data_IF_307756338456
#
_entry.id   IF_307756338456
#
_cell.length_a   1.000
_cell.length_b   1.000
_cell.length_c   1.000
_cell.angle_alpha   90.00
_cell.angle_beta   90.00
_cell.angle_gamma   90.00
#
_symmetry.space_group_name_H-M   'P 1'
#
loop_
_entity.id
_entity.type
_entity.pdbx_description
1 polymer ?
#
# COMPACT_ATOMS: atom_id res chain seq x y z
N UNK A 1 9.33 56.51 -54.43
CA UNK A 1 9.51 57.12 -53.32
C UNK A 1 8.19 56.42 -53.11
N UNK A 2 8.01 54.87 -52.37
CA UNK A 2 7.27 54.15 -51.31
C UNK A 2 7.97 53.36 -50.66
N UNK A 3 8.95 53.20 -49.58
CA UNK A 3 9.54 52.20 -48.94
C UNK A 3 8.20 51.45 -48.70
N UNK A 4 9.07 49.48 -48.68
CA UNK A 4 7.82 48.35 -48.18
C UNK A 4 8.75 48.18 -46.99
N UNK A 5 7.77 49.02 -45.65
CA UNK A 5 7.95 48.70 -44.37
C UNK A 5 7.45 47.29 -44.08
N UNK A 6 7.86 46.17 -43.27
CA UNK A 6 7.70 45.00 -43.11
C UNK A 6 6.82 43.76 -43.18
N UNK A 7 7.13 42.87 -43.28
CA UNK A 7 6.23 41.74 -42.92
C UNK A 7 7.33 41.27 -41.74
N UNK A 8 7.83 41.39 -40.79
CA UNK A 8 8.36 40.93 -39.55
C UNK A 8 7.03 40.78 -38.44
N UNK A 9 6.89 41.83 -38.31
CA UNK A 9 5.27 41.63 -37.07
C UNK A 9 4.89 40.20 -36.91
N UNK A 10 4.10 40.02 -38.19
CA UNK A 10 3.26 38.80 -38.46
C UNK A 10 4.05 37.63 -38.05
N UNK A 11 5.50 37.53 -38.47
CA UNK A 11 5.87 36.05 -38.45
C UNK A 11 6.75 36.24 -36.87
N UNK A 12 6.84 37.38 -35.99
CA UNK A 12 7.20 37.22 -34.41
C UNK A 12 5.66 36.97 -33.81
N UNK A 13 4.62 37.53 -34.13
CA UNK A 13 3.28 37.19 -33.23
C UNK A 13 3.18 35.40 -34.03
N UNK A 14 3.24 35.09 -35.25
CA UNK A 14 2.76 33.64 -35.38
C UNK A 14 4.68 32.78 -34.72
N UNK A 15 5.17 33.21 -34.62
CA UNK A 15 6.69 32.25 -33.59
C UNK A 15 5.86 32.17 -32.05
N UNK A 16 5.66 33.39 -31.30
CA UNK A 16 4.77 33.51 -30.54
C UNK A 16 3.74 32.19 -30.08
N UNK A 17 3.07 32.86 -31.14
CA UNK A 17 1.94 32.39 -30.90
C UNK A 17 2.15 30.50 -30.74
N UNK A 18 3.17 30.14 -32.01
CA UNK A 18 3.75 28.59 -32.16
C UNK A 18 4.44 28.31 -30.78
N UNK A 19 5.15 29.54 -30.22
CA UNK A 19 6.40 28.75 -29.15
C UNK A 19 4.78 29.12 -27.73
N UNK A 20 3.89 29.52 -27.78
CA UNK A 20 3.02 28.89 -26.66
C UNK A 20 1.87 28.54 -27.25
N UNK A 21 1.53 27.97 -27.98
CA UNK A 21 1.20 26.96 -28.04
C UNK A 21 1.54 25.52 -27.95
N UNK A 22 3.33 25.30 -27.87
CA UNK A 22 4.09 24.36 -27.98
C UNK A 22 4.65 24.43 -25.81
N UNK A 23 4.33 25.43 -25.50
CA UNK A 23 4.36 25.77 -24.10
C UNK A 23 2.94 25.22 -23.31
N UNK A 24 1.88 25.31 -24.07
CA UNK A 24 0.32 24.53 -23.57
C UNK A 24 0.45 23.89 -23.65
N UNK A 25 1.11 23.08 -25.12
CA UNK A 25 0.95 21.35 -25.36
C UNK A 25 1.80 20.49 -24.44
N UNK A 26 3.26 21.13 -23.81
CA UNK A 26 4.53 20.92 -23.37
C UNK A 26 4.13 20.75 -21.79
N UNK A 27 3.08 21.61 -21.73
CA UNK A 27 2.42 21.08 -20.34
C UNK A 27 1.10 20.64 -19.45
N UNK A 28 0.51 19.72 -20.78
CA UNK A 28 -0.06 18.90 -20.79
C UNK A 28 0.29 17.40 -20.35
N UNK A 29 0.49 16.79 -19.89
CA UNK A 29 0.59 15.32 -19.35
C UNK A 29 -0.75 14.50 -20.34
N UNK A 30 0.06 14.03 -21.46
CA UNK A 30 -0.67 13.41 -22.42
C UNK A 30 -0.90 11.64 -22.28
N UNK A 31 -2.20 11.48 -22.01
CA UNK A 31 -2.30 9.95 -21.88
C UNK A 31 -1.82 8.66 -22.74
N UNK A 32 -0.69 7.96 -21.90
CA UNK A 32 -0.06 7.04 -22.72
C UNK A 32 -0.15 5.71 -22.36
N UNK A 33 -1.83 5.02 -22.35
CA UNK A 33 -2.29 4.15 -21.46
C UNK A 33 -1.86 2.82 -21.56
N UNK A 34 -1.13 2.23 -22.82
CA UNK A 34 -1.25 1.19 -23.47
C UNK A 34 0.13 1.08 -23.95
N UNK A 35 1.34 -0.43 -24.55
CA UNK A 35 2.21 -0.18 -24.57
C UNK A 35 2.28 -1.74 -25.35
N UNK A 36 2.50 -2.22 -26.48
CA UNK A 36 2.61 -3.41 -27.61
C UNK A 36 3.78 -4.29 -26.76
N UNK A 37 4.43 -5.32 -27.46
CA UNK A 37 5.42 -6.06 -27.59
C UNK A 37 6.68 -5.55 -27.63
N UNK A 38 7.49 -6.43 -26.86
CA UNK A 38 8.87 -5.77 -27.00
C UNK A 38 9.54 -4.11 -26.39
N UNK A 39 8.58 -3.93 -25.66
CA UNK A 39 8.89 -2.90 -24.68
C UNK A 39 10.02 -3.18 -23.92
N UNK A 40 10.88 -2.34 -23.30
CA UNK A 40 12.09 -2.49 -21.83
C UNK A 40 11.92 -1.32 -20.96
N UNK A 41 12.09 -1.03 -20.43
CA UNK A 41 12.20 0.16 -18.96
C UNK A 41 13.48 -0.61 -17.85
N UNK A 42 13.94 0.65 -17.40
CA UNK A 42 14.80 0.86 -16.46
C UNK A 42 15.01 1.67 -15.96
N UNK A 43 15.03 1.52 -14.38
CA UNK A 43 14.89 2.58 -13.40
C UNK A 43 15.88 3.17 -12.98
N UNK A 44 16.42 4.27 -13.81
CA UNK A 44 17.69 5.02 -13.54
C UNK A 44 17.26 6.02 -12.87
N UNK A 45 17.75 7.29 -12.76
CA UNK A 45 17.63 8.62 -12.30
C UNK A 45 16.93 9.63 -13.33
N UNK A 46 16.95 9.41 -14.94
CA UNK A 46 16.72 9.79 -15.81
C UNK A 46 14.81 9.74 -15.67
N UNK A 47 13.86 11.03 -15.53
CA UNK A 47 12.36 10.64 -15.85
C UNK A 47 11.76 10.84 -14.70
N UNK A 48 12.09 10.45 -13.41
CA UNK A 48 11.59 9.88 -12.47
C UNK A 48 10.37 11.54 -11.79
N UNK A 49 9.06 11.44 -11.52
CA UNK A 49 8.50 12.63 -10.61
C UNK A 49 8.24 12.30 -9.31
N UNK A 50 7.89 12.96 -8.47
CA UNK A 50 7.40 12.99 -7.03
C UNK A 50 5.94 12.48 -7.13
N UNK A 51 5.31 11.75 -6.48
CA UNK A 51 4.11 11.38 -6.44
C UNK A 51 3.36 12.10 -5.36
N UNK A 52 4.06 11.98 -4.12
CA UNK A 52 3.37 12.19 -2.87
C UNK A 52 4.23 13.48 -2.44
N UNK A 53 3.28 14.15 -1.88
CA UNK A 53 3.46 16.33 -1.19
C UNK A 53 5.10 15.98 -0.73
N UNK A 54 6.02 14.77 0.19
CA UNK A 54 6.41 14.94 1.32
C UNK A 54 7.86 14.10 0.48
N UNK A 55 8.43 14.31 -1.06
CA UNK A 55 9.51 14.07 -1.29
C UNK A 55 10.12 13.15 -1.30
N UNK A 56 9.60 12.19 -0.65
CA UNK A 56 10.10 10.81 -0.09
C UNK A 56 9.72 9.64 -0.75
N UNK A 57 8.79 9.82 -2.32
CA UNK A 57 7.50 8.92 -3.09
C UNK A 57 8.23 9.59 -4.28
N UNK A 58 9.23 8.67 -4.96
CA UNK A 58 9.02 9.12 -6.59
C UNK A 58 8.45 8.12 -7.32
N UNK A 59 7.69 7.88 -8.67
CA UNK A 59 7.77 7.08 -9.14
C UNK A 59 8.24 7.55 -10.57
N UNK A 60 7.84 6.26 -11.19
CA UNK A 60 8.85 6.31 -13.45
C UNK A 60 7.56 5.36 -13.91
N UNK A 61 6.91 6.40 -14.05
CA UNK A 61 5.22 6.08 -14.99
C UNK A 61 6.10 5.65 -15.94
N UNK A 62 5.99 4.47 -16.52
CA UNK A 62 5.82 3.54 -17.55
C UNK A 62 4.29 3.86 -18.31
N UNK A 63 3.13 3.83 -17.70
CA UNK A 63 1.74 3.97 -18.64
C UNK A 63 1.00 5.24 -17.16
N UNK A 64 0.30 6.04 -17.92
CA UNK A 64 -0.71 6.87 -17.27
C UNK A 64 -1.59 6.93 -18.18
N UNK A 65 -2.82 6.70 -17.21
CA UNK A 65 -3.81 6.42 -17.38
C UNK A 65 -5.18 7.89 -17.09
N UNK A 66 -5.47 8.65 -17.71
CA UNK A 66 -6.65 9.31 -17.52
C UNK A 66 -7.97 9.49 -17.67
N UNK A 67 -8.87 9.02 -16.75
CA UNK A 67 -10.49 8.58 -16.99
C UNK A 67 -11.09 9.73 -17.61
N UNK A 68 -11.02 11.11 -17.83
CA UNK A 68 -11.26 12.15 -17.66
C UNK A 68 -10.35 13.62 -17.84
N UNK A 69 -10.47 14.40 -19.00
CA UNK A 69 -9.36 15.39 -19.76
C UNK A 69 -9.82 16.50 -18.44
N UNK A 70 -10.88 16.43 -17.63
CA UNK A 70 -11.33 17.39 -16.50
C UNK A 70 -10.99 16.23 -14.79
N UNK A 71 -10.43 15.22 -15.20
CA UNK A 71 -9.87 14.52 -13.74
C UNK A 71 -8.80 15.33 -14.09
N UNK A 72 -8.66 15.87 -11.70
CA UNK A 72 -7.37 16.12 -11.66
C UNK A 72 -6.54 14.63 -10.94
N UNK A 73 -7.10 13.40 -11.04
CA UNK A 73 -6.08 12.15 -11.09
C UNK A 73 -6.14 11.64 -12.58
N UNK A 74 -5.22 10.77 -12.29
CA UNK A 74 -4.44 9.80 -12.97
C UNK A 74 -4.04 8.50 -11.89
N UNK A 75 -4.43 7.34 -13.10
CA UNK A 75 -3.83 5.68 -12.74
C UNK A 75 -2.50 5.94 -13.31
N UNK A 76 -1.23 5.71 -12.82
CA UNK A 76 -0.26 5.33 -13.36
C UNK A 76 0.42 3.89 -13.14
N UNK A 77 1.26 3.22 -13.85
CA UNK A 77 2.06 2.01 -13.57
C UNK A 77 3.22 2.47 -14.02
N UNK A 78 4.46 1.83 -13.08
CA UNK A 78 6.03 2.13 -13.35
C UNK A 78 6.81 1.87 -11.79
N UNK A 79 7.88 2.12 -11.86
CA UNK A 79 9.14 2.22 -10.67
C UNK A 79 8.71 2.60 -9.54
N UNK A 80 8.35 2.36 -8.66
CA UNK A 80 8.15 3.22 -7.43
C UNK A 80 9.28 3.16 -6.68
N UNK A 81 9.57 4.53 -5.74
CA UNK A 81 10.90 4.10 -4.92
C UNK A 81 9.99 4.61 -3.08
N UNK A 82 10.73 4.63 -2.37
CA UNK A 82 10.60 5.18 -0.89
C UNK A 82 11.75 5.79 -0.79
N UNK A 83 12.60 7.20 -1.01
CA UNK A 83 13.74 7.35 -1.04
C UNK A 83 14.54 7.29 0.25
N UNK A 84 13.20 7.41 1.42
CA UNK A 84 13.78 7.03 2.79
C UNK A 84 14.18 5.38 3.13
N UNK A 85 13.88 4.83 2.15
CA UNK A 85 14.52 2.90 2.51
C UNK A 85 15.73 2.56 0.90
N UNK A 86 15.02 3.53 0.39
CA UNK A 86 16.31 3.18 -0.77
C UNK A 86 15.89 1.96 -1.50
N UNK A 87 14.81 1.47 -1.72
CA UNK A 87 14.24 0.29 -2.29
C UNK A 87 12.68 0.46 -3.38
N UNK A 88 13.33 -0.03 -4.35
CA UNK A 88 12.16 0.30 -5.57
C UNK A 88 11.53 -1.36 -6.04
N UNK A 89 10.32 -0.66 -6.00
CA UNK A 89 9.25 -1.42 -6.61
C UNK A 89 8.54 -1.14 -7.84
N UNK A 90 7.80 -2.38 -8.74
CA UNK A 90 7.04 -2.03 -9.37
C UNK A 90 5.66 -2.50 -9.63
N UNK A 91 5.63 -1.23 -9.58
CA UNK A 91 3.65 -0.72 -8.67
C UNK A 91 2.70 0.18 -9.54
N UNK A 92 1.89 -0.05 -9.20
CA UNK A 92 0.73 0.92 -9.89
C UNK A 92 -0.12 1.51 -8.44
N UNK A 93 -0.23 3.27 -9.03
CA UNK A 93 -0.52 4.42 -8.49
C UNK A 93 -1.74 5.29 -8.64
N UNK A 94 -2.36 6.26 -7.94
CA UNK A 94 -3.48 7.19 -8.20
C UNK A 94 -1.97 8.13 -8.16
N UNK A 95 -2.16 9.09 -9.26
CA UNK A 95 -1.36 10.07 -9.53
C UNK A 95 -2.26 11.52 -9.81
N UNK A 96 -1.74 13.02 -9.04
CA UNK A 96 -2.68 14.17 -9.21
C UNK A 96 -1.47 14.46 -10.77
N UNK A 97 -2.59 15.33 -11.97
CA UNK A 97 -1.94 15.92 -12.78
C UNK A 97 -1.93 17.26 -12.96
N UNK A 98 -2.16 18.17 -12.16
CA UNK A 98 -2.42 19.57 -12.03
C UNK A 98 -1.40 19.92 -11.32
N UNK A 99 -0.92 20.72 -11.80
CA UNK A 99 0.49 22.10 -11.13
C UNK A 99 -0.08 23.12 -10.30
N UNK A 100 -1.02 22.72 -9.00
CA UNK A 100 -1.61 23.97 -8.32
C UNK A 100 -0.50 23.19 -6.83
N UNK A 101 0.01 24.22 -5.93
CA UNK A 101 0.68 23.78 -5.00
C UNK A 101 0.26 23.35 -3.78
N UNK A 102 -0.64 22.88 -3.61
CA UNK A 102 -1.83 22.23 -2.67
C UNK A 102 -1.37 20.13 -2.34
N UNK A 103 -1.71 20.07 -1.34
CA UNK A 103 -1.09 18.98 -0.85
C UNK A 103 -1.64 17.43 -2.19
N UNK A 104 -0.53 16.48 -2.53
CA UNK A 104 -1.07 15.76 -3.08
C UNK A 104 -0.90 14.23 -2.82
N UNK A 105 -1.54 13.96 -2.36
CA UNK A 105 -2.28 12.37 -1.53
C UNK A 105 -2.49 11.03 -2.80
N UNK A 106 -1.05 11.28 -3.49
CA UNK A 106 -0.96 9.89 -4.10
C UNK A 106 -0.44 8.74 -3.64
N UNK A 107 -1.22 8.05 -3.89
CA UNK A 107 -1.48 6.53 -3.42
C UNK A 107 -0.80 5.14 -4.63
N UNK A 108 0.31 4.52 -3.82
CA UNK A 108 0.55 3.28 -4.35
C UNK A 108 -0.58 2.25 -3.79
N UNK A 109 -1.45 1.88 -4.50
CA UNK A 109 -2.78 0.53 -4.02
C UNK A 109 -1.88 -0.77 -4.68
N UNK A 110 -1.04 -1.16 -5.56
CA UNK A 110 -0.41 -2.45 -6.10
C UNK A 110 1.18 -2.39 -6.17
N UNK A 111 1.21 -3.38 -5.51
CA UNK A 111 3.17 -3.46 -5.76
C UNK A 111 3.13 -5.04 -6.09
N UNK A 112 3.97 -5.53 -6.76
CA UNK A 112 4.67 -6.45 -7.40
C UNK A 112 5.28 -7.53 -6.97
N UNK A 113 6.58 -6.88 -6.52
CA UNK A 113 7.89 -7.31 -5.60
C UNK A 113 8.17 -6.87 -4.62
N UNK A 114 7.04 -7.02 -3.40
CA UNK A 114 6.83 -6.46 -2.03
C UNK A 114 8.19 -7.41 -1.04
N UNK A 115 8.13 -8.68 -1.69
CA UNK A 115 8.70 -9.53 -1.15
C UNK A 115 10.38 -9.42 -1.61
N UNK A 116 10.81 -8.86 -2.67
CA UNK A 116 11.83 -8.50 -2.95
C UNK A 116 12.37 -7.56 -4.29
N UNK A 117 12.41 -6.09 -2.89
CA UNK A 117 12.33 -4.72 -3.58
C UNK A 117 13.84 -4.67 -4.41
N UNK A 118 13.57 -4.09 -5.64
CA UNK A 118 15.01 -3.94 -6.71
C UNK A 118 16.05 -2.70 -6.46
N UNK A 119 17.03 -3.07 -6.86
CA UNK A 119 18.02 -1.75 -7.12
C UNK A 119 17.42 -0.57 -7.94
N UNK A 120 18.35 0.34 -8.43
CA UNK A 120 18.51 1.11 -9.40
C UNK A 120 18.94 0.41 -10.45
N UNK A 121 18.58 0.40 -11.80
CA UNK A 121 19.18 -0.22 -13.01
C UNK A 121 18.65 -1.60 -13.06
N UNK A 122 17.19 -1.85 -12.47
CA UNK A 122 16.73 -3.00 -12.50
C UNK A 122 16.05 -2.66 -13.61
N UNK A 123 15.53 -3.90 -14.40
CA UNK A 123 14.96 -3.73 -15.86
C UNK A 123 13.20 -4.36 -15.76
N UNK A 124 12.68 -3.92 -16.55
CA UNK A 124 11.21 -4.44 -16.66
C UNK A 124 10.85 -4.81 -18.34
N UNK A 125 10.78 -6.02 -18.70
CA UNK A 125 10.68 -6.16 -20.02
C UNK A 125 9.05 -6.65 -20.52
N UNK A 126 8.71 -6.08 -21.29
CA UNK A 126 7.42 -6.61 -22.04
C UNK A 126 7.72 -7.72 -23.05
N UNK A 127 8.19 -9.59 -23.43
CA UNK A 127 8.97 -9.83 -23.99
C UNK A 127 7.65 -10.53 -25.09
N UNK A 128 8.65 -10.58 -26.30
CA UNK A 128 7.42 -11.20 -27.42
C UNK A 128 6.95 -12.42 -27.78
N UNK A 129 7.40 -13.48 -26.27
CA UNK A 129 6.31 -14.71 -26.21
C UNK A 129 4.99 -14.32 -25.35
N UNK A 130 4.81 -12.78 -24.78
CA UNK A 130 4.16 -12.64 -24.16
C UNK A 130 4.20 -12.40 -22.55
N UNK A 131 5.18 -12.80 -21.87
CA UNK A 131 5.17 -12.69 -20.53
C UNK A 131 6.35 -11.08 -20.30
N UNK A 132 5.43 -10.39 -19.21
CA UNK A 132 5.79 -9.24 -18.30
C UNK A 132 7.34 -9.44 -17.30
N UNK A 133 8.27 -9.27 -17.75
CA UNK A 133 9.42 -9.79 -16.49
C UNK A 133 10.19 -8.58 -15.77
N UNK A 134 10.17 -8.81 -14.61
CA UNK A 134 11.11 -8.12 -13.59
C UNK A 134 12.30 -8.84 -13.32
N UNK A 135 13.86 -7.86 -13.88
CA UNK A 135 14.92 -8.58 -13.35
C UNK A 135 15.82 -7.15 -12.62
N UNK A 136 16.26 -7.42 -10.99
CA UNK A 136 17.31 -6.82 -10.81
C UNK A 136 18.59 -6.18 -11.77
N UNK A 137 18.99 -5.20 -11.16
CA UNK A 137 20.15 -4.97 -11.51
C UNK A 137 21.46 -6.07 -12.14
N UNK A 138 21.41 -7.14 -11.36
CA UNK A 138 22.44 -7.98 -11.66
C UNK A 138 21.62 -9.24 -12.90
N UNK A 139 20.29 -8.97 -13.32
CA UNK A 139 19.73 -9.65 -14.25
C UNK A 139 19.28 -11.08 -13.59
N UNK A 140 19.08 -10.77 -12.10
CA UNK A 140 18.59 -12.00 -11.17
C UNK A 140 16.91 -11.79 -11.73
N UNK A 141 16.44 -12.96 -11.65
CA UNK A 141 14.94 -12.91 -11.89
C UNK A 141 14.21 -12.33 -10.86
N UNK A 142 13.30 -11.76 -10.58
CA UNK A 142 12.14 -11.13 -9.50
C UNK A 142 10.83 -11.24 -9.48
N UNK A 143 10.32 -11.05 -10.29
CA UNK A 143 8.49 -11.00 -10.76
C UNK A 143 8.67 -11.09 -12.07
N UNK A 144 7.51 -12.16 -12.43
CA UNK A 144 7.00 -12.21 -14.06
C UNK A 144 5.26 -12.41 -13.86
N UNK A 145 4.57 -11.91 -15.01
CA UNK A 145 2.49 -12.18 -15.09
C UNK A 145 2.77 -13.92 -15.19
N UNK A 146 4.08 -14.49 -15.45
CA UNK A 146 3.60 -16.13 -15.81
C UNK A 146 2.91 -16.40 -17.02
N UNK A 147 3.07 -15.72 -18.12
CA UNK A 147 1.74 -15.57 -19.28
C UNK A 147 2.54 -15.93 -20.45
N UNK A 148 4.04 -16.74 -20.54
CA UNK A 148 4.79 -16.66 -21.25
C UNK A 148 4.27 -18.10 -22.24
N UNK A 149 4.43 -17.83 -23.61
CA UNK A 149 3.23 -18.29 -24.53
C UNK A 149 2.05 -18.51 -24.94
N UNK A 150 1.46 -17.13 -24.24
CA UNK A 150 0.06 -17.55 -24.08
C UNK A 150 -0.40 -15.80 -25.13
N UNK A 151 0.14 -15.64 -26.15
CA UNK A 151 -0.05 -14.84 -27.49
C UNK A 151 -0.42 -13.37 -26.88
N UNK A 152 0.14 -12.64 -25.97
CA UNK A 152 0.06 -11.46 -25.80
C UNK A 152 0.05 -10.19 -26.64
N UNK A 153 -0.45 -9.11 -26.47
CA UNK A 153 -0.98 -8.12 -27.14
C UNK A 153 -0.51 -6.93 -26.95
N UNK A 154 -1.28 -6.45 -25.90
CA UNK A 154 -0.87 -5.15 -25.22
C UNK A 154 -0.90 -5.09 -23.52
N UNK A 155 -0.16 -4.44 -23.44
CA UNK A 155 -0.32 -4.12 -21.43
C UNK A 155 -1.11 -3.28 -21.47
N UNK A 156 -2.24 -2.52 -21.02
CA UNK A 156 -2.97 -1.41 -20.88
C UNK A 156 -2.98 -1.29 -19.10
N UNK A 157 -3.30 0.18 -18.58
CA UNK A 157 -3.81 0.53 -17.50
C UNK A 157 -5.24 0.83 -17.53
N UNK A 158 -6.56 0.47 -17.11
CA UNK A 158 -7.82 1.10 -17.12
C UNK A 158 -7.91 2.04 -16.38
N UNK A 159 -9.13 2.67 -16.31
CA UNK A 159 -9.89 3.58 -16.26
C UNK A 159 -10.04 3.90 -14.00
N UNK A 160 -9.97 2.31 -14.28
CA UNK A 160 -10.63 2.18 -12.55
C UNK A 160 -9.17 1.36 -11.83
N UNK A 161 -8.23 2.17 -12.38
CA UNK A 161 -6.21 1.36 -11.95
C UNK A 161 -6.05 0.41 -11.92
N UNK A 162 -6.87 -0.81 -12.67
CA UNK A 162 -6.42 -2.11 -13.17
C UNK A 162 -5.50 -2.00 -14.20
N UNK A 163 -4.25 -2.62 -14.20
CA UNK A 163 -2.99 -2.96 -15.03
C UNK A 163 -3.58 -4.12 -15.46
N UNK A 164 -3.82 -4.43 -17.15
CA UNK A 164 -4.41 -5.91 -17.07
C UNK A 164 -3.40 -5.85 -18.84
N UNK A 165 -2.84 -7.24 -18.68
CA UNK A 165 -2.42 -7.83 -19.77
C UNK A 165 -2.62 -8.40 -21.00
N UNK A 166 -3.44 -7.76 -22.30
CA UNK A 166 -4.48 -8.48 -23.40
C UNK A 166 -3.66 -9.61 -23.95
N UNK A 167 -4.31 -10.25 -24.46
CA UNK A 167 -3.61 -11.08 -25.56
C UNK A 167 -4.95 -11.01 -26.97
N UNK A 168 -4.49 -12.30 -28.11
CA UNK A 168 -5.55 -11.55 -29.10
C UNK A 168 -6.86 -11.59 -28.66
N UNK A 169 -8.05 -10.90 -29.10
CA UNK A 169 -9.12 -10.67 -28.91
C UNK A 169 -9.67 -10.05 -27.63
N UNK A 170 -8.40 -9.33 -27.40
CA UNK A 170 -9.15 -8.52 -25.86
C UNK A 170 -8.85 -9.34 -24.74
N UNK A 171 -8.48 -10.72 -25.01
CA UNK A 171 -8.68 -11.69 -23.88
C UNK A 171 -7.82 -11.29 -22.89
N UNK A 172 -8.21 -11.09 -21.37
CA UNK A 172 -7.34 -10.79 -20.14
C UNK A 172 -6.70 -12.15 -19.68
N UNK A 173 -5.24 -12.05 -20.05
CA UNK A 173 -4.37 -13.12 -19.90
C UNK A 173 -3.93 -12.60 -18.11
N UNK A 174 -3.62 -11.63 -17.67
CA UNK A 174 -3.45 -11.46 -16.47
C UNK A 174 -4.04 -9.87 -16.19
N UNK A 175 -4.49 -9.50 -14.50
CA UNK A 175 -4.74 -8.31 -14.51
C UNK A 175 -4.33 -8.21 -13.06
N UNK A 176 -3.73 -6.91 -12.56
CA UNK A 176 -3.28 -6.63 -10.97
C UNK A 176 -4.31 -7.02 -10.43
N UNK A 177 -5.60 -7.04 -10.62
CA UNK A 177 -6.85 -6.59 -9.34
C UNK A 177 -6.93 -7.89 -8.72
N UNK A 178 -6.38 -9.57 -9.90
CA UNK A 178 -6.35 -10.57 -9.25
C UNK A 178 -4.98 -11.15 -8.40
N UNK A 179 -4.09 -10.19 -7.96
CA UNK A 179 -3.13 -10.15 -7.58
C UNK A 179 -2.99 -8.83 -6.06
N UNK A 180 -4.29 -8.81 -5.58
CA UNK A 180 -4.14 -7.65 -4.24
C UNK A 180 -3.05 -7.79 -3.68
N UNK A 181 -2.52 -6.52 -2.67
CA UNK A 181 -1.45 -6.08 -1.74
C UNK A 181 -1.76 -6.56 -0.77
N UNK A 182 -2.20 -4.69 -0.30
CA UNK A 182 -2.69 -4.20 1.10
C UNK A 182 -3.73 -3.32 0.59
N UNK A 183 -4.31 -3.38 -0.53
CA UNK A 183 -5.31 -2.17 -1.06
C UNK A 183 -6.21 -2.30 -1.61
N UNK A 184 -7.74 -2.54 -1.80
CA UNK A 184 -8.84 -2.50 -2.77
C UNK A 184 -8.80 -1.22 -3.22
N UNK A 185 -9.08 -1.20 -4.62
CA UNK A 185 -9.69 0.03 -5.29
C UNK A 185 -11.74 -0.53 -5.44
N UNK A 186 -11.90 0.67 -5.20
CA UNK A 186 -14.05 0.88 -6.26
C UNK A 186 -13.94 -0.26 -6.71
N UNK A 187 -14.95 -1.71 -6.57
CA UNK A 187 -15.11 -2.19 -7.87
C UNK A 187 -14.09 -3.49 -8.09
N UNK A 188 -13.19 -3.65 -7.13
CA UNK A 188 -11.63 -4.79 -7.05
C UNK A 188 -12.51 -5.61 -6.03
N UNK A 189 -12.94 -6.96 -6.64
CA UNK A 189 -13.10 -8.15 -5.83
C UNK A 189 -12.03 -8.79 -5.33
N UNK A 190 -12.22 -8.88 -3.86
CA UNK A 190 -10.94 -9.53 -3.09
C UNK A 190 -11.54 -11.10 -3.37
N UNK A 191 -11.53 -12.58 -4.21
CA UNK A 191 -11.58 -13.46 -3.90
C UNK A 191 -10.89 -14.39 -2.71
N UNK A 192 -11.92 -15.69 -2.45
CA UNK A 192 -11.65 -16.58 -1.33
C UNK A 192 -10.37 -17.28 -1.95
N UNK A 193 -9.59 -17.55 -0.77
CA UNK A 193 -8.43 -17.85 -1.03
C UNK A 193 -6.98 -16.37 -1.11
N UNK A 194 -7.90 -15.47 -1.99
CA UNK A 194 -6.78 -14.27 -1.87
C UNK A 194 -6.98 -13.47 -0.37
N UNK A 195 -5.82 -12.67 -0.08
CA UNK A 195 -5.66 -12.38 1.08
C UNK A 195 -4.87 -10.71 0.84
N UNK A 196 -5.58 -9.71 1.45
CA UNK A 196 -4.68 -8.28 2.11
C UNK A 196 -3.89 -8.57 2.99
N UNK A 197 -2.51 -8.58 2.68
CA UNK A 197 -1.95 -8.20 3.90
C UNK A 197 -0.83 -6.71 3.67
N UNK A 198 -0.76 -6.29 4.95
CA UNK A 198 -0.73 -4.71 5.80
C UNK A 198 0.71 -4.30 4.80
N UNK A 199 1.41 -3.38 4.89
CA UNK A 199 2.77 -3.16 5.11
C UNK A 199 3.21 -3.11 6.12
N UNK A 200 4.52 -3.18 6.62
CA UNK A 200 5.61 -3.14 7.55
C UNK A 200 5.12 -1.84 8.15
N UNK A 201 5.11 -0.91 7.89
CA UNK A 201 5.33 0.25 8.10
C UNK A 201 4.50 1.33 7.08
N UNK A 202 4.47 2.35 8.11
CA UNK A 202 4.29 3.69 6.48
C UNK A 202 5.16 3.99 5.04
N UNK A 203 6.11 3.58 6.03
CA UNK A 203 7.52 4.17 5.62
C UNK A 203 8.29 2.77 4.45
N UNK A 204 8.15 1.40 5.04
CA UNK A 204 8.07 -0.05 4.62
C UNK A 204 6.94 -0.31 3.94
N UNK A 205 6.93 -0.68 2.57
CA UNK A 205 6.23 -1.42 1.95
C UNK A 205 6.34 -2.99 1.60
N UNK A 206 7.39 -3.57 2.44
CA UNK A 206 7.21 -5.32 2.73
C UNK A 206 6.19 -5.82 2.99
N UNK A 207 6.17 -6.40 2.71
CA UNK A 207 5.04 -7.29 3.93
C UNK A 207 4.64 -7.15 5.35
N UNK A 208 3.76 -6.51 5.79
CA UNK A 208 4.15 -6.52 7.40
C UNK A 208 2.89 -7.93 7.68
N UNK A 209 2.88 -7.84 9.35
CA UNK A 209 2.18 -9.01 9.98
C UNK A 209 0.75 -9.05 10.25
N UNK A 210 -0.10 -7.85 9.65
CA UNK A 210 -1.98 -8.30 9.53
C UNK A 210 -2.05 -9.27 8.09
N UNK A 211 -3.00 -8.97 7.92
CA UNK A 211 -3.94 -9.95 6.71
C UNK A 211 -4.91 -10.04 6.92
N UNK A 212 -6.10 -10.13 5.97
CA UNK A 212 -7.11 -10.08 6.35
C UNK A 212 -7.58 -11.32 5.16
N UNK A 213 -8.08 -12.14 4.71
CA UNK A 213 -8.65 -12.97 4.06
C UNK A 213 -10.34 -13.61 4.07
N UNK A 214 -10.65 -13.85 3.15
CA UNK A 214 -11.88 -14.27 2.99
C UNK A 214 -12.27 -16.32 2.48
N UNK A 215 -13.10 -16.48 2.82
CA UNK A 215 -13.66 -18.08 2.24
C UNK A 215 -15.28 -18.24 2.80
N UNK A 216 -15.53 -19.12 2.40
CA UNK A 216 -16.63 -19.77 2.12
C UNK A 216 -17.68 -19.50 3.83
N UNK A 217 -16.89 -19.34 5.01
CA UNK A 217 -17.62 -19.44 6.28
C UNK A 217 -17.61 -17.60 6.89
N UNK A 218 -17.04 -16.63 5.65
CA UNK A 218 -16.93 -15.11 6.07
C UNK A 218 -15.54 -14.50 5.78
N UNK A 219 -15.52 -13.23 6.60
CA UNK A 219 -14.28 -12.30 6.63
C UNK A 219 -13.34 -12.66 7.78
N UNK A 220 -11.94 -12.85 8.00
CA UNK A 220 -11.22 -13.13 9.15
C UNK A 220 -10.25 -11.95 8.52
N UNK A 221 -9.37 -11.41 10.10
CA UNK A 221 -8.29 -10.64 9.71
C UNK A 221 -7.17 -11.27 11.50
N UNK A 222 -6.24 -11.32 10.86
CA UNK A 222 -5.52 -11.27 11.66
C UNK A 222 -3.64 -11.16 11.56
N UNK A 223 -3.39 -11.20 12.85
CA UNK A 223 -2.03 -11.14 13.52
C UNK A 223 -1.06 -12.22 12.66
N UNK A 224 0.07 -12.04 11.80
CA UNK A 224 1.16 -12.90 11.45
C UNK A 224 1.78 -13.26 12.29
N UNK A 225 1.92 -14.58 13.44
CA UNK A 225 2.85 -15.04 14.30
C UNK A 225 2.53 -16.78 14.11
N UNK A 226 4.00 -16.99 14.45
CA UNK A 226 3.90 -18.84 14.48
C UNK A 226 2.71 -19.63 14.02
N UNK A 227 1.80 -19.12 15.18
CA UNK A 227 0.38 -19.85 14.87
C UNK A 227 -0.19 -18.63 14.70
N UNK A 228 -1.01 -18.25 13.41
CA UNK A 228 -1.84 -17.16 13.21
C UNK A 228 -2.51 -16.52 13.84
N UNK A 229 -3.37 -15.56 14.52
CA UNK A 229 -3.83 -15.02 16.06
C UNK A 229 -5.05 -14.44 15.27
N UNK A 230 -6.26 -14.84 15.03
CA UNK A 230 -7.62 -13.95 14.66
C UNK A 230 -7.86 -13.48 15.71
N UNK A 231 -8.00 -12.24 15.37
CA UNK A 231 -8.82 -10.84 16.43
C UNK A 231 -9.46 -10.82 15.99
N UNK A 232 -9.94 -10.39 14.73
CA UNK A 232 -11.63 -10.32 13.78
C UNK A 232 -12.03 -11.79 13.27
N UNK A 233 -13.82 -11.54 13.09
CA UNK A 233 -14.62 -12.28 12.23
C UNK A 233 -15.22 -12.05 12.20
N UNK A 234 -16.13 -12.35 10.50
CA UNK A 234 -17.47 -11.66 10.55
C UNK A 234 -17.81 -13.40 9.77
N UNK A 235 -18.83 -13.81 10.49
CA UNK A 235 -19.47 -15.04 9.68
C UNK A 235 -21.02 -14.96 9.28
N UNK A 236 -21.09 -15.44 8.00
CA UNK A 236 -22.10 -15.70 7.30
C UNK A 236 -22.37 -16.93 7.12
N UNK A 237 -23.75 -17.61 7.78
CA UNK A 237 -24.70 -18.46 7.78
C UNK A 237 -26.06 -19.03 6.77
N UNK A 238 -25.88 -20.02 6.46
CA UNK A 238 -26.72 -20.58 5.40
C UNK A 238 -26.39 -21.29 4.39
N UNK A 239 -27.34 -21.31 2.97
CA UNK A 239 -27.27 -22.26 1.84
C UNK A 239 -26.83 -21.36 0.77
N UNK A 240 -25.48 -22.05 0.28
CA UNK A 240 -25.07 -21.11 -0.61
C UNK A 240 -25.33 -20.95 -2.28
N UNK A 241 -26.18 -19.80 -2.44
CA UNK A 241 -27.56 -20.06 -3.41
C UNK A 241 -26.22 -19.44 -4.81
N UNK A 242 -25.14 -19.23 -5.03
CA UNK A 242 -24.24 -18.82 -6.36
C UNK A 242 -23.40 -19.92 -6.32
N UNK A 243 -23.18 -20.17 -7.84
CA UNK A 243 -21.93 -20.92 -7.71
C UNK A 243 -20.44 -20.28 -7.98
N UNK A 244 -20.42 -18.66 -7.92
CA UNK A 244 -19.41 -18.28 -7.70
C UNK A 244 -18.79 -18.15 -6.81
N UNK A 245 -17.32 -18.44 -6.54
CA UNK A 245 -16.50 -18.28 -5.11
C UNK A 245 -16.68 -16.92 -4.25
N UNK A 246 -16.95 -17.33 -3.14
CA UNK A 246 -17.19 -16.12 -2.14
C UNK A 246 -16.27 -14.79 -2.07
N UNK A 247 -16.61 -13.71 -1.98
CA UNK A 247 -15.46 -12.72 -2.01
C UNK A 247 -16.34 -11.38 -1.72
N UNK A 248 -15.22 -10.37 -1.55
CA UNK A 248 -15.57 -9.29 -0.73
C UNK A 248 -15.28 -7.89 -1.81
N UNK A 249 -15.80 -6.64 -1.58
CA UNK A 249 -15.76 -5.34 -2.70
C UNK A 249 -15.97 -4.42 -1.98
N UNK A 250 -15.04 -3.43 -1.52
CA UNK A 250 -15.37 -1.95 -1.14
C UNK A 250 -16.31 -1.06 -2.52
N UNK A 251 -17.32 -0.46 -2.00
CA UNK A 251 -18.15 0.02 -2.61
C UNK A 251 -18.78 1.20 -1.82
N UNK A 252 -18.70 2.55 -2.26
CA UNK A 252 -18.81 3.86 -1.57
C UNK A 252 -18.85 3.86 0.07
N UNK A 253 -17.51 3.66 0.21
CA UNK A 253 -17.51 3.39 1.68
C UNK A 253 -17.88 2.42 3.07
N UNK A 254 -17.93 1.54 1.71
CA UNK A 254 -18.74 0.10 3.28
C UNK A 254 -18.12 -1.29 2.31
N UNK A 255 -17.83 -2.05 2.79
CA UNK A 255 -17.65 -3.47 2.60
C UNK A 255 -18.29 -4.51 2.10
N UNK A 256 -18.80 -4.91 1.29
CA UNK A 256 -19.84 -5.67 1.13
C UNK A 256 -19.24 -7.06 0.83
N UNK A 257 -20.16 -8.41 1.21
CA UNK A 257 -19.78 -9.22 1.80
C UNK A 257 -20.63 -10.09 0.81
N UNK A 258 -20.23 -10.85 -0.32
CA UNK A 258 -20.98 -11.88 -1.30
C UNK A 258 -20.49 -13.41 -0.96
N UNK A 259 -20.51 -14.08 0.01
CA UNK A 259 -20.48 -15.31 0.85
C UNK A 259 -20.81 -16.87 0.50
N UNK A 260 -22.24 -16.33 0.37
CA UNK A 260 -23.76 -17.09 0.03
C UNK A 260 -23.95 -16.43 -1.27
N UNK A 261 -24.21 -15.52 -1.76
CA UNK A 261 -24.65 -14.33 -2.69
C UNK A 261 -23.51 -14.03 -3.60
N UNK A 262 -23.71 -13.83 -4.96
CA UNK A 262 -23.30 -13.35 -5.57
C UNK A 262 -23.94 -11.90 -6.83
N UNK A 263 -23.39 -10.99 -7.30
CA UNK A 263 -24.28 -10.06 -7.87
C UNK A 263 -24.86 -10.47 -9.28
N UNK A 264 -26.14 -9.92 -9.71
CA UNK A 264 -26.68 -9.05 -9.26
C UNK A 264 -27.82 -8.89 -7.94
N UNK A 265 -27.62 -9.90 -6.82
CA UNK A 265 -28.37 -10.25 -5.84
C UNK A 265 -27.46 -9.28 -5.11
N UNK A 266 -28.50 -8.68 -3.90
CA UNK A 266 -27.83 -8.26 -2.46
C UNK A 266 -26.30 -8.89 -1.92
N UNK A 267 -26.02 -8.17 -1.38
CA UNK A 267 -25.04 -8.81 -0.58
C UNK A 267 -25.30 -9.21 0.58
N UNK A 268 -24.82 -10.68 1.10
CA UNK A 268 -24.90 -11.44 2.41
C UNK A 268 -24.67 -10.48 3.75
N UNK A 269 -23.91 -9.45 3.68
CA UNK A 269 -23.58 -8.73 4.54
C UNK A 269 -23.05 -7.36 4.07
N UNK A 270 -22.81 -5.94 4.88
CA UNK A 270 -22.37 -4.73 4.61
C UNK A 270 -21.82 -4.72 5.82
N UNK A 271 -20.24 -4.32 5.76
CA UNK A 271 -19.99 -3.30 6.72
C UNK A 271 -19.55 -1.96 6.93
N UNK A 272 -19.49 -1.17 7.99
CA UNK A 272 -19.80 0.10 7.64
C UNK A 272 -20.97 0.71 7.09
N UNK A 273 -21.06 2.79 7.27
CA UNK A 273 -21.88 3.53 7.00
C UNK A 273 -21.27 3.76 5.58
N UNK A 274 -22.71 4.21 4.34
CA UNK A 274 -22.16 4.63 3.40
C UNK A 274 -21.10 5.85 3.34
N UNK A 275 -20.56 6.40 3.23
CA UNK A 275 -19.79 7.90 2.50
C UNK A 275 -19.81 7.57 1.07
N UNK A 276 -19.28 9.57 0.84
CA UNK A 276 -19.47 10.21 -0.19
C UNK A 276 -18.28 9.43 -0.89
N UNK A 277 -18.18 8.40 -2.28
CA UNK A 277 -17.08 8.09 -2.99
C UNK A 277 -16.34 9.47 -3.76
N UNK A 278 -15.19 9.43 -3.79
CA UNK A 278 -14.26 9.84 -4.33
C UNK A 278 -13.57 9.43 -5.99
N UNK A 279 -12.89 9.94 -6.60
CA UNK A 279 -12.21 9.60 -7.46
C UNK A 279 -11.23 9.04 -6.77
N UNK A 280 -10.38 9.66 -5.74
CA UNK A 280 -8.84 9.27 -5.29
C UNK A 280 -9.51 8.17 -4.34
N UNK A 281 -10.62 7.26 -3.74
CA UNK A 281 -10.81 6.44 -2.61
C UNK A 281 -10.26 5.00 -2.85
N UNK A 282 -10.01 4.17 -1.96
CA UNK A 282 -9.05 3.26 -1.87
C UNK A 282 -9.72 2.55 -0.14
N UNK A 283 -9.60 1.48 -0.19
CA UNK A 283 -9.90 0.91 1.23
C UNK A 283 -8.57 -0.04 1.21
N UNK A 284 -7.57 0.06 2.62
CA UNK A 284 -6.27 -0.74 2.84
C UNK A 284 -6.82 -1.12 4.34
N UNK A 285 -6.15 -2.12 4.50
CA UNK A 285 -5.25 -2.54 5.41
C UNK A 285 -4.00 -2.47 5.64
N UNK A 286 -3.82 -1.53 6.80
CA UNK A 286 -3.08 -0.67 7.60
C UNK A 286 -2.24 -1.53 7.99
N UNK A 287 -0.59 -0.78 8.43
CA UNK A 287 0.22 -1.70 9.60
C UNK A 287 0.29 -1.65 10.31
N UNK A 288 -0.95 -1.18 11.11
CA UNK A 288 -1.82 -1.67 12.53
C UNK A 288 -2.55 -2.32 13.13
N UNK A 289 -3.39 -2.71 11.78
CA UNK A 289 -4.23 -3.73 11.54
C UNK A 289 -5.66 -3.21 11.51
N UNK A 290 -6.06 -1.90 11.57
CA UNK A 290 -7.06 -1.33 11.09
C UNK A 290 -7.43 -1.69 9.76
N UNK A 291 -8.43 -1.66 9.27
CA UNK A 291 -9.14 -1.71 7.54
C UNK A 291 -9.75 -0.64 7.38
N UNK A 292 -9.14 0.41 7.08
CA UNK A 292 -9.68 2.00 6.62
C UNK A 292 -10.37 2.17 4.94
N UNK A 293 -11.21 3.00 4.69
CA UNK A 293 -11.76 3.78 3.67
C UNK A 293 -10.94 4.73 3.74
N UNK A 294 -10.04 5.43 2.37
CA UNK A 294 -9.53 6.62 2.68
C UNK A 294 -10.75 7.39 1.65
N UNK A 295 -10.72 8.72 1.76
CA UNK A 295 -11.52 9.29 0.38
C UNK A 295 -11.34 10.54 1.13
N UNK A 296 -11.68 11.47 -0.30
CA UNK A 296 -11.15 12.81 -0.71
C UNK A 296 -12.94 13.80 0.60
N UNK A 297 -12.77 14.42 0.90
CA UNK A 297 -13.92 15.06 2.30
C UNK A 297 -13.73 17.03 1.59
N UNK A 298 -14.41 16.82 0.45
CA UNK A 298 -14.89 18.12 -0.49
C UNK A 298 -15.33 19.10 0.73
N UNK A 299 -15.78 18.81 1.49
CA UNK A 299 -16.82 19.34 2.12
C UNK A 299 -16.02 20.26 3.15
N UNK A 300 -14.83 20.23 3.66
CA UNK A 300 -14.34 20.98 5.11
C UNK A 300 -12.69 21.48 4.39
N UNK A 301 -11.75 20.62 4.08
CA UNK A 301 -10.54 20.56 4.02
C UNK A 301 -10.00 19.37 2.67
N UNK A 302 -9.23 19.92 1.36
CA UNK A 302 -8.72 19.33 0.89
C UNK A 302 -7.57 17.95 1.08
N UNK A 303 -8.47 17.01 2.23
CA UNK A 303 -7.44 16.52 3.04
C UNK A 303 -8.24 15.13 3.00
N UNK A 304 -7.19 13.89 3.10
CA UNK A 304 -7.79 12.50 2.84
C UNK A 304 -8.73 12.22 4.62
N UNK A 305 -9.62 12.11 3.86
CA UNK A 305 -10.69 11.68 5.81
C UNK A 305 -10.32 10.05 5.62
N UNK A 306 -10.78 9.62 6.67
CA UNK A 306 -10.82 7.98 6.65
C UNK A 306 -11.96 7.44 7.57
N UNK A 307 -12.48 6.45 7.04
CA UNK A 307 -12.87 5.64 7.98
C UNK A 307 -13.03 4.29 8.53
N UNK A 308 -12.60 3.53 9.81
CA UNK A 308 -12.90 2.09 9.75
C UNK A 308 -13.34 1.39 9.79
N UNK A 309 -13.59 0.40 8.61
CA UNK A 309 -14.50 -0.49 8.52
C UNK A 309 -14.78 -0.97 9.62
N UNK A 310 -14.03 -1.77 10.48
CA UNK A 310 -14.15 -2.53 11.92
C UNK A 310 -14.66 -2.02 13.18
N UNK A 311 -14.17 -0.93 12.72
CA UNK A 311 -14.70 -0.25 14.15
C UNK A 311 -16.08 -0.15 14.70
N UNK A 312 -16.95 -0.84 13.91
CA UNK A 312 -18.29 -1.05 14.42
C UNK A 312 -18.22 -2.06 15.47
N UNK A 313 -17.35 -3.11 16.02
CA UNK A 313 -17.41 -4.16 15.91
C UNK A 313 -15.98 -4.06 16.71
N UNK A 314 -14.78 -3.51 16.75
CA UNK A 314 -13.51 -3.76 17.25
C UNK A 314 -13.67 -2.27 18.21
N UNK A 315 -12.85 -2.26 19.09
CA UNK A 315 -12.54 -1.21 19.93
C UNK A 315 -10.75 -1.09 19.90
N UNK A 316 -10.51 0.06 20.46
CA UNK A 316 -9.00 0.18 20.26
C UNK A 316 -8.39 -1.15 21.06
N UNK A 317 -8.60 -1.41 22.12
CA UNK A 317 -7.83 -2.54 22.74
C UNK A 317 -7.95 -4.01 21.78
N UNK A 318 -9.28 -4.17 20.92
CA UNK A 318 -9.31 -5.29 19.78
C UNK A 318 -8.04 -5.29 18.77
N UNK A 319 -7.50 -4.67 18.64
CA UNK A 319 -6.53 -4.78 17.46
C UNK A 319 -5.11 -5.10 18.70
N UNK A 320 -4.35 -5.61 17.88
CA UNK A 320 -3.19 -6.64 18.60
C UNK A 320 -2.49 -5.28 17.88
N UNK A 321 -1.12 -5.31 19.01
CA UNK A 321 0.12 -4.10 19.18
C UNK A 321 -0.05 -3.11 19.46
N UNK A 322 -1.14 -2.49 19.92
CA UNK A 322 -1.80 -0.85 20.15
C UNK A 322 -0.94 -0.46 21.34
N UNK A 323 -0.21 -1.40 22.41
CA UNK A 323 0.52 -1.40 23.30
C UNK A 323 1.87 -1.71 23.00
N UNK A 324 2.15 -1.59 22.58
CA UNK A 324 3.51 -1.76 21.76
C UNK A 324 4.29 -3.33 22.29
N UNK A 325 5.39 -3.69 22.81
CA UNK A 325 5.96 -5.07 23.39
C UNK A 325 5.49 -5.07 24.53
N UNK A 326 5.12 -6.39 25.24
CA UNK A 326 4.67 -6.18 26.99
C UNK A 326 4.11 -5.09 27.45
N UNK A 327 2.91 -4.39 26.62
CA UNK A 327 1.66 -3.54 27.23
C UNK A 327 0.85 -4.20 27.25
N UNK A 328 -0.39 -4.00 28.35
CA UNK A 328 -1.31 -4.59 28.49
C UNK A 328 -2.08 -3.41 27.99
N UNK A 329 -2.99 -3.35 27.18
CA UNK A 329 -4.08 -2.47 26.73
C UNK A 329 -5.37 -2.40 27.62
N UNK A 330 -5.77 -1.70 28.19
CA UNK A 330 -6.99 -1.65 29.11
C UNK A 330 -8.13 0.00 28.86
N UNK A 331 -8.90 -0.53 28.27
CA UNK A 331 -9.84 1.01 28.29
C UNK A 331 -9.18 1.70 27.03
N UNK A 332 -8.75 1.57 26.24
CA UNK A 332 -7.68 2.54 25.25
C UNK A 332 -6.21 2.60 25.89
N UNK A 333 -6.07 2.68 27.12
CA UNK A 333 -5.18 3.01 27.84
C UNK A 333 -3.98 1.67 27.54
N UNK A 334 -2.82 2.07 27.63
CA UNK A 334 -1.39 1.08 28.05
C UNK A 334 -0.82 1.33 28.94
N UNK A 335 -1.07 -0.05 29.98
CA UNK A 335 -0.27 0.08 31.05
C UNK A 335 0.84 -1.59 30.94
N UNK A 336 1.75 -0.96 31.92
CA UNK A 336 3.14 -2.13 31.98
C UNK A 336 2.69 -3.28 33.07
N UNK A 337 2.65 -4.79 32.65
CA UNK A 337 2.26 -5.72 33.94
C UNK A 337 3.11 -5.30 34.92
N UNK A 338 2.93 -5.74 36.46
CA UNK A 338 3.08 -5.54 37.24
C UNK A 338 4.58 -6.49 37.18
N UNK A 339 5.78 -5.94 37.56
CA UNK A 339 7.12 -5.82 37.58
C UNK A 339 7.67 -5.70 36.42
N UNK A 340 6.96 -4.53 35.33
CA UNK A 340 7.75 -4.30 34.20
C UNK A 340 8.39 -2.82 34.12
N UNK A 341 9.00 -2.31 34.14
CA UNK A 341 9.38 -0.93 34.12
C UNK A 341 9.20 -0.15 32.84
N UNK A 342 8.56 1.35 32.79
CA UNK A 342 8.71 1.48 31.51
C UNK A 342 10.16 1.97 30.47
N UNK A 343 9.86 1.34 29.20
CA UNK A 343 11.46 1.36 28.13
C UNK A 343 11.03 3.17 27.75
N UNK A 344 12.05 4.28 27.66
CA UNK A 344 11.70 5.11 27.08
C UNK A 344 12.15 4.89 25.66
N UNK A 345 11.55 4.98 24.44
CA UNK A 345 12.40 3.90 22.87
C UNK A 345 13.49 4.86 22.53
N UNK A 346 14.61 4.00 22.18
CA UNK A 346 16.10 4.41 21.95
C UNK A 346 17.22 4.34 23.71
N UNK A 347 16.85 2.84 23.96
CA UNK A 347 18.52 2.26 24.50
C UNK A 347 17.83 1.19 25.59
N UNK A 348 17.55 -0.12 25.46
CA UNK A 348 16.75 -1.01 25.95
C UNK A 348 17.34 -2.54 26.07
N UNK A 349 18.81 -2.18 25.61
CA UNK A 349 20.04 -2.63 25.19
C UNK A 349 20.78 -3.11 26.55
N UNK A 350 20.44 -4.05 27.34
CA UNK A 350 21.19 -4.68 28.71
C UNK A 350 20.85 -3.73 30.00
N UNK A 351 19.81 -3.08 30.56
CA UNK A 351 19.39 -2.02 31.44
C UNK A 351 19.44 -3.14 32.51
N UNK A 352 20.88 -2.87 33.31
CA UNK A 352 21.07 -3.89 34.75
C UNK A 352 20.28 -3.05 35.96
N UNK A 353 19.76 -3.61 36.81
CA UNK A 353 19.66 -3.34 37.81
C UNK A 353 20.88 -3.78 39.12
N UNK A 354 21.54 -2.81 39.73
CA UNK A 354 22.58 -3.34 40.97
C UNK A 354 21.45 -3.52 42.27
N UNK A 355 21.50 -4.75 43.23
CA UNK A 355 20.73 -4.70 44.28
C UNK A 355 21.67 -5.02 44.99
N UNK A 356 21.45 -4.88 46.29
CA UNK A 356 22.41 -4.90 47.27
C UNK A 356 21.99 -5.73 47.99
N UNK A 357 22.39 -7.20 48.60
CA UNK A 357 21.22 -8.21 48.94
C UNK A 357 22.05 -8.50 50.36
N UNK A 358 21.48 -8.88 51.22
CA UNK A 358 22.46 -9.37 52.68
C UNK A 358 22.57 -11.24 52.70
N UNK A 359 24.47 -10.76 52.80
CA UNK A 359 24.55 -12.64 52.84
C UNK A 359 23.94 -13.62 53.71
N UNK A 360 23.24 -14.49 53.25
CA UNK A 360 22.03 -15.34 54.08
C UNK A 360 20.86 -14.88 52.93
N UNK A 361 20.29 -14.58 52.48
CA UNK A 361 19.03 -14.10 52.52
C UNK A 361 18.98 -14.78 50.09
N UNK A 362 17.96 -15.11 50.10
CA UNK A 362 17.52 -15.89 48.49
C UNK A 362 17.86 -14.63 47.57
N UNK A 363 18.61 -15.24 46.55
CA UNK A 363 18.70 -14.53 45.48
C UNK A 363 17.10 -13.87 44.82
N UNK A 364 16.99 -12.91 44.13
CA UNK A 364 15.57 -12.25 43.49
C UNK A 364 15.53 -13.25 42.35
N UNK A 365 14.38 -13.29 41.84
CA UNK A 365 14.58 -13.79 40.69
C UNK A 365 14.29 -13.24 39.45
N UNK A 366 15.31 -13.69 38.40
CA UNK A 366 16.25 -12.91 37.37
C UNK A 366 17.20 -12.39 37.80
N UNK A 367 17.84 -12.91 38.81
CA UNK A 367 19.24 -12.89 39.10
C UNK A 367 20.31 -13.15 37.64
N UNK A 368 21.49 -12.69 37.05
CA UNK A 368 21.94 -13.15 35.80
C UNK A 368 23.62 -13.23 36.65
N UNK A 369 24.01 -12.67 37.51
CA UNK A 369 25.15 -12.74 37.93
C UNK A 369 25.41 -12.04 39.55
N UNK A 370 26.28 -12.51 40.32
CA UNK A 370 26.49 -11.76 41.91
C UNK A 370 28.14 -11.69 42.19
N UNK A 371 27.96 -10.60 43.05
CA UNK A 371 29.44 -10.75 43.46
C UNK A 371 29.33 -10.39 44.51
N UNK A 372 30.21 -11.10 45.24
CA UNK A 372 30.07 -10.94 47.40
C UNK A 372 31.54 -10.23 47.73
N UNK A 373 30.89 -9.18 49.24
CA UNK A 373 32.28 -8.07 49.42
C UNK A 373 31.44 -8.46 50.83
N UNK A 374 32.21 -8.76 51.95
CA UNK A 374 31.89 -9.25 53.11
C UNK A 374 30.53 -9.75 53.09
N UNK A 375 29.82 -9.16 53.98
CA UNK A 375 28.34 -9.49 54.29
C UNK A 375 27.57 -9.11 53.50
N UNK A 376 27.64 -8.68 51.92
CA UNK A 376 26.89 -7.99 51.34
C UNK A 376 26.93 -9.24 49.56
N UNK A 377 25.99 -9.33 49.08
CA UNK A 377 26.04 -9.79 47.65
C UNK A 377 25.55 -9.05 46.71
N UNK A 378 26.01 -8.27 45.86
CA UNK A 378 25.73 -7.07 44.25
C UNK A 378 25.35 -8.03 43.90
N UNK A 379 24.09 -7.67 43.01
CA UNK A 379 23.37 -9.18 42.30
C UNK A 379 22.92 -8.52 41.08
N UNK A 380 23.38 -8.70 39.96
CA UNK A 380 22.91 -7.94 38.56
C UNK A 380 21.35 -9.16 38.31
N UNK A 381 20.21 -8.08 38.28
CA UNK A 381 19.10 -8.34 37.44
C UNK A 381 19.24 -7.90 35.95
N UNK A 382 18.02 -8.71 35.68
CA UNK A 382 17.66 -7.92 33.72
C UNK A 382 16.52 -7.41 34.45
N UNK A 383 16.02 -6.13 33.90
CA UNK A 383 14.81 -5.47 33.81
C UNK A 383 14.38 -5.50 32.64
N UNK A 384 12.88 -6.37 33.32
CA UNK A 384 12.27 -6.61 31.88
C UNK A 384 11.32 -4.99 31.71
N UNK A 385 11.48 -4.36 30.49
CA UNK A 385 10.95 -3.52 29.70
C UNK A 385 9.41 -3.74 29.44
N UNK A 386 8.31 -2.90 29.37
CA UNK A 386 7.60 -2.64 28.51
C UNK A 386 7.43 -1.45 27.76
N UNK A 387 7.46 -1.56 26.61
CA UNK A 387 7.80 -0.89 25.58
C UNK A 387 6.12 -0.35 25.05
N UNK A 388 5.86 0.71 25.84
CA UNK A 388 4.08 1.20 25.75
C UNK A 388 4.32 1.83 24.23
#
# INVERSE_FOLDING_TARGET
MMMAIRPWKSFLELFIFLYYAYLLAAAQYHDYPSVQLSASWTNNNLSAINITQDSEVIMRIILLKVPNPRSKIGFAFGFVSNLSTGSFFLGAASVRIEYDDEPSYDEVFWLANRNKPVQENATLQLHTNGDLILRDADGSFVWSTNTSHMSAASLQMLDTGNLVLYGDNNQTLWQSFDHPTDTLLPGQKLMAGQKLVSRASATNWTEGSFYLSVSSEGLFVFYRSTVPQMFFKFSVSGIKESEQPSYIRAVNGTLALYILSAEPSEPDAVLSVPVHNTEKAYMRLDSDGHLRFYYDDFIYDDSMDQVDILADVLRECDYPTVCGNYGLCANGHCTCPSGFDQGQGRSAYNSYAFIKVSSGSALPTGAIAGVTVGTFTLVVLVVSFCIL
#
